data_IF_857630280492
#
_entry.id   IF_857630280492
#
_cell.length_a   1.000
_cell.length_b   1.000
_cell.length_c   1.000
_cell.angle_alpha   90.00
_cell.angle_beta   90.00
_cell.angle_gamma   90.00
#
_symmetry.space_group_name_H-M   'P 1'
#
loop_
_entity.id
_entity.type
_entity.pdbx_description
1 polymer ?
#
# COMPACT_ATOMS: atom_id res chain seq x y z
N UNK A 1 10.46 -24.73 9.84
CA UNK A 1 10.27 -24.40 11.19
C UNK A 1 11.07 -22.82 10.83
N UNK A 2 9.99 -22.11 11.46
CA UNK A 2 10.18 -20.52 11.12
C UNK A 2 10.83 -20.16 12.70
N UNK A 3 11.91 -19.72 12.13
CA UNK A 3 12.44 -19.15 13.55
C UNK A 3 12.01 -17.87 13.51
N UNK A 4 11.91 -17.40 14.89
CA UNK A 4 11.50 -15.86 15.11
C UNK A 4 12.57 -15.68 15.27
N UNK A 5 12.75 -14.28 13.99
CA UNK A 5 13.52 -13.32 13.90
C UNK A 5 13.14 -12.08 14.38
N UNK A 6 14.04 -10.88 16.08
CA UNK A 6 13.62 -9.86 15.95
C UNK A 6 13.42 -9.10 14.86
N UNK A 7 13.93 -9.30 13.65
CA UNK A 7 13.60 -8.08 12.27
C UNK A 7 12.05 -8.64 12.09
N UNK A 8 11.03 -9.30 12.51
CA UNK A 8 9.79 -9.85 11.74
C UNK A 8 9.06 -8.31 12.61
N UNK A 9 9.50 -8.16 13.55
CA UNK A 9 8.61 -6.92 14.59
C UNK A 9 9.32 -5.74 14.58
N UNK A 10 10.32 -5.67 13.76
CA UNK A 10 10.75 -3.71 12.87
C UNK A 10 9.19 -4.69 11.50
N UNK A 11 9.33 -4.97 10.53
CA UNK A 11 8.37 -5.43 9.83
C UNK A 11 6.85 -4.74 9.86
N UNK A 12 6.46 -5.62 11.32
CA UNK A 12 5.42 -5.02 11.47
C UNK A 12 4.98 -3.67 12.17
N UNK A 13 5.69 -2.74 12.75
CA UNK A 13 5.83 -1.48 13.14
C UNK A 13 5.84 -0.55 11.46
N UNK A 14 6.56 -1.17 10.98
CA UNK A 14 7.05 -0.73 9.93
C UNK A 14 6.14 0.20 8.68
N UNK A 15 4.59 -0.29 9.03
CA UNK A 15 3.63 0.28 8.44
C UNK A 15 3.38 1.92 8.76
N UNK A 16 3.75 1.65 10.21
CA UNK A 16 3.13 3.10 10.75
C UNK A 16 4.00 4.17 11.18
N UNK A 17 5.15 3.53 10.98
CA UNK A 17 6.60 4.66 10.69
C UNK A 17 6.32 5.26 9.06
N UNK A 18 6.44 4.46 8.07
CA UNK A 18 5.86 4.90 6.78
C UNK A 18 4.79 6.05 6.69
N UNK A 19 3.61 5.51 7.38
CA UNK A 19 2.95 6.87 7.81
C UNK A 19 3.40 8.16 8.33
N UNK A 20 3.70 8.05 9.43
CA UNK A 20 3.82 9.45 10.56
C UNK A 20 5.25 10.23 9.19
N UNK A 21 6.60 9.11 8.10
CA UNK A 21 7.54 9.39 7.44
C UNK A 21 6.94 9.92 6.44
N UNK A 22 5.76 9.83 5.73
CA UNK A 22 5.03 9.91 4.40
C UNK A 22 4.72 11.57 4.70
N UNK A 23 4.12 11.88 5.99
CA UNK A 23 3.32 13.30 6.39
C UNK A 23 4.65 14.20 6.27
N UNK A 24 5.59 13.67 7.05
CA UNK A 24 6.67 14.78 7.24
C UNK A 24 7.68 14.71 5.95
N UNK A 25 7.66 13.46 5.18
CA UNK A 25 8.40 13.92 3.72
C UNK A 25 7.33 15.34 2.70
N UNK A 26 6.23 14.85 2.74
CA UNK A 26 5.17 15.80 2.45
C UNK A 26 5.09 17.12 2.66
N UNK A 27 5.45 17.30 3.86
CA UNK A 27 5.49 18.25 4.72
C UNK A 27 6.79 19.10 4.78
N UNK A 28 7.69 18.76 4.74
CA UNK A 28 9.38 18.64 4.39
C UNK A 28 9.47 19.56 3.18
N UNK A 29 9.24 18.86 1.97
CA UNK A 29 9.61 19.02 0.83
C UNK A 29 8.37 19.79 0.20
N UNK A 30 7.36 20.50 0.73
CA UNK A 30 5.86 20.99 0.24
C UNK A 30 5.38 20.62 -0.89
N UNK A 31 5.27 19.20 -1.26
CA UNK A 31 4.85 18.83 -2.24
C UNK A 31 3.57 18.91 -2.12
N UNK A 32 3.02 18.89 -1.33
CA UNK A 32 1.18 19.76 -1.01
C UNK A 32 1.17 20.72 -1.90
N UNK A 33 1.56 22.11 -1.64
CA UNK A 33 1.83 23.41 -2.40
C UNK A 33 1.99 23.08 -4.18
N UNK A 34 2.86 22.10 -4.29
CA UNK A 34 3.76 21.75 -5.87
C UNK A 34 2.72 21.12 -6.76
N UNK A 35 2.12 19.98 -6.30
CA UNK A 35 1.89 18.63 -6.97
C UNK A 35 0.32 18.29 -6.46
N UNK A 36 -0.51 18.46 -5.27
CA UNK A 36 -1.30 18.55 -4.61
C UNK A 36 -1.27 17.05 -3.59
N UNK A 37 0.02 16.48 -4.08
CA UNK A 37 -0.03 15.13 -3.02
C UNK A 37 -0.03 14.76 -2.10
N UNK A 38 -0.73 13.74 -1.12
CA UNK A 38 -0.65 13.91 0.44
C UNK A 38 -0.10 12.79 1.05
N UNK A 39 0.66 12.46 1.86
CA UNK A 39 1.08 11.68 2.65
C UNK A 39 0.86 10.04 2.02
N UNK A 40 -0.39 9.73 2.05
CA UNK A 40 -0.80 8.32 1.62
C UNK A 40 -0.21 8.22 0.14
N UNK A 41 -0.31 9.10 -0.28
CA UNK A 41 -0.05 8.94 -2.21
C UNK A 41 1.63 8.44 -2.04
N UNK A 42 2.44 9.04 -0.99
CA UNK A 42 4.10 8.84 -1.10
C UNK A 42 4.29 7.49 -0.16
N UNK A 43 3.34 7.04 0.69
CA UNK A 43 3.59 5.90 1.46
C UNK A 43 2.97 4.34 1.12
N UNK A 44 2.56 4.55 -0.62
CA UNK A 44 2.55 3.27 -1.29
C UNK A 44 3.50 2.51 -1.96
N UNK A 45 5.03 3.29 -2.26
CA UNK A 45 5.99 2.34 -3.35
C UNK A 45 6.90 2.06 -1.47
N UNK A 46 6.74 2.67 -0.52
CA UNK A 46 7.52 2.43 0.53
C UNK A 46 6.90 0.99 1.44
N UNK A 47 5.61 1.26 1.56
CA UNK A 47 4.28 -0.17 1.63
C UNK A 47 4.99 -1.18 1.26
N UNK A 48 4.78 -1.29 -0.31
CA UNK A 48 5.21 -2.30 -1.07
C UNK A 48 6.76 -2.54 -0.85
N UNK A 49 7.57 -1.87 -0.46
CA UNK A 49 8.61 -2.32 -0.25
C UNK A 49 9.06 -3.06 0.92
N UNK A 50 8.10 -2.88 2.39
CA UNK A 50 8.00 -3.68 3.51
C UNK A 50 7.37 -4.36 3.23
N UNK A 51 6.15 -4.60 2.50
CA UNK A 51 5.69 -5.71 2.13
C UNK A 51 6.69 -7.23 1.27
N UNK A 52 6.83 -7.32 0.38
CA UNK A 52 8.11 -7.78 -0.24
C UNK A 52 9.19 -8.80 1.11
N UNK A 53 9.33 -7.60 1.47
CA UNK A 53 10.71 -8.05 2.76
C UNK A 53 9.72 -8.93 3.67
N UNK A 54 8.72 -8.58 4.33
CA UNK A 54 7.85 -9.28 5.61
C UNK A 54 7.42 -10.72 4.72
N UNK A 55 6.77 -10.97 3.59
CA UNK A 55 6.40 -11.48 2.68
C UNK A 55 7.57 -12.76 2.55
N UNK A 56 8.42 -12.47 2.09
CA UNK A 56 9.89 -13.49 1.97
C UNK A 56 10.31 -13.91 3.30
N UNK A 57 10.56 -12.94 4.36
CA UNK A 57 11.01 -13.30 5.78
C UNK A 57 9.82 -14.52 6.24
N UNK A 58 8.19 -14.00 6.46
CA UNK A 58 7.54 -14.97 7.16
C UNK A 58 7.44 -16.28 6.05
N UNK A 59 7.08 -15.97 5.06
CA UNK A 59 6.11 -17.18 3.96
C UNK A 59 7.02 -17.42 3.09
N UNK A 60 8.50 -17.65 2.73
CA UNK A 60 9.31 -17.80 1.46
C UNK A 60 8.78 -17.62 0.08
N UNK A 61 7.80 -16.38 -0.06
CA UNK A 61 6.94 -15.95 -1.43
C UNK A 61 6.67 -14.53 -1.19
N UNK A 62 7.22 -14.17 -2.77
CA UNK A 62 6.60 -12.73 -2.75
C UNK A 62 5.64 -12.65 -3.19
N UNK A 63 4.29 -11.85 -2.12
CA UNK A 63 3.11 -11.44 -2.04
C UNK A 63 2.93 -10.24 -3.33
N UNK A 64 4.01 -9.43 -3.33
CA UNK A 64 3.93 -8.52 -4.67
C UNK A 64 3.78 -8.37 -6.01
N UNK A 65 3.56 -9.79 -6.49
CA UNK A 65 3.42 -10.09 -8.11
C UNK A 65 1.78 -9.87 -8.09
N UNK A 66 0.88 -10.58 -7.09
CA UNK A 66 -0.50 -10.78 -6.54
C UNK A 66 -1.00 -9.16 -6.43
N UNK A 67 -0.52 -8.83 -5.38
CA UNK A 67 -0.67 -7.25 -5.14
C UNK A 67 -0.95 -6.09 -6.52
N UNK A 68 0.04 -6.35 -7.66
CA UNK A 68 0.28 -5.42 -8.86
C UNK A 68 -1.16 -5.89 -9.72
N UNK A 69 -1.37 -7.50 -9.54
CA UNK A 69 -2.35 -7.68 -10.55
C UNK A 69 -3.50 -7.22 -10.19
N UNK A 70 -4.07 -7.15 -8.34
CA UNK A 70 -4.93 -6.70 -7.86
C UNK A 70 -5.17 -5.27 -8.35
N UNK A 71 -3.97 -4.86 -8.28
CA UNK A 71 -4.36 -3.34 -7.86
C UNK A 71 -4.85 -3.02 -9.36
N UNK A 72 -4.10 -3.59 -10.58
CA UNK A 72 -4.11 -3.53 -12.40
C UNK A 72 -5.82 -3.37 -12.40
N UNK A 73 -6.46 -5.10 -11.84
CA UNK A 73 -7.74 -4.77 -11.47
C UNK A 73 -8.62 -3.94 -10.59
N UNK A 74 -8.32 -3.68 -9.55
CA UNK A 74 -8.99 -2.16 -9.51
C UNK A 74 -8.85 -1.28 -9.83
N UNK A 75 -7.82 -1.17 -10.82
CA UNK A 75 -8.08 0.16 -12.05
C UNK A 75 -8.71 -0.07 -12.83
N UNK A 76 -9.12 -1.39 -13.67
CA UNK A 76 -10.18 -1.81 -14.26
C UNK A 76 -11.36 -1.34 -13.35
N UNK A 77 -11.94 -1.83 -12.76
CA UNK A 77 -12.98 -1.33 -11.67
C UNK A 77 -13.40 -0.01 -11.50
N UNK A 78 -12.47 0.84 -11.73
CA UNK A 78 -12.83 2.21 -11.51
C UNK A 78 -13.04 3.07 -12.29
N UNK A 79 -12.18 2.34 -13.44
CA UNK A 79 -12.60 3.33 -14.55
C UNK A 79 -14.14 2.62 -15.05
N UNK A 80 -14.57 1.50 -15.03
CA UNK A 80 -16.01 0.94 -15.23
C UNK A 80 -17.25 1.76 -14.21
N UNK A 81 -16.45 1.40 -12.89
CA UNK A 81 -17.37 2.55 -12.08
C UNK A 81 -17.53 4.18 -12.51
N UNK A 82 -16.41 4.58 -12.69
CA UNK A 82 -16.38 6.32 -13.18
C UNK A 82 -17.51 6.32 -14.38
N UNK A 83 -17.03 5.89 -15.70
CA UNK A 83 -18.10 5.71 -16.93
C UNK A 83 -19.31 5.39 -16.58
N UNK A 84 -19.62 4.38 -15.67
CA UNK A 84 -21.60 3.90 -15.38
C UNK A 84 -21.72 5.39 -15.07
N UNK A 85 -21.27 5.64 -13.56
CA UNK A 85 -21.75 6.89 -12.45
C UNK A 85 -21.97 8.36 -12.99
N UNK A 86 -20.64 8.87 -13.86
CA UNK A 86 -19.95 10.36 -14.06
C UNK A 86 -20.54 10.31 -15.18
N UNK A 87 -20.72 9.59 -16.71
CA UNK A 87 -20.63 9.83 -17.97
C UNK A 87 -19.37 10.53 -18.40
N UNK A 88 -18.41 10.62 -17.71
CA UNK A 88 -16.97 11.08 -18.53
C UNK A 88 -16.07 10.79 -17.27
N UNK A 89 -15.09 10.20 -18.51
CA UNK A 89 -13.92 9.89 -17.45
C UNK A 89 -12.98 11.47 -17.44
N UNK A 90 -12.64 11.80 -16.16
CA UNK A 90 -11.97 12.72 -15.79
C UNK A 90 -10.58 12.14 -15.48
N UNK A 91 -9.48 12.13 -16.56
CA UNK A 91 -8.17 11.35 -15.93
C UNK A 91 -7.42 11.71 -14.04
N UNK A 92 -8.15 13.20 -13.76
CA UNK A 92 -7.46 13.55 -12.83
C UNK A 92 -7.92 13.73 -11.64
N UNK A 93 -9.28 13.19 -11.90
CA UNK A 93 -10.33 12.44 -10.59
C UNK A 93 -9.92 10.91 -10.76
N UNK A 94 -9.90 10.14 -11.70
CA UNK A 94 -9.60 8.71 -12.16
C UNK A 94 -8.22 8.38 -10.96
N UNK A 95 -7.28 9.43 -11.13
CA UNK A 95 -5.45 8.90 -10.97
C UNK A 95 -5.92 9.48 -9.24
N UNK A 96 -6.34 10.04 -9.08
CA UNK A 96 -6.59 10.56 -7.67
C UNK A 96 -7.03 9.44 -6.68
N UNK A 97 -8.16 9.14 -7.57
CA UNK A 97 -9.05 7.85 -6.78
C UNK A 97 -8.21 6.71 -6.57
N UNK A 98 -7.88 6.32 -7.93
CA UNK A 98 -7.13 5.35 -8.18
C UNK A 98 -6.02 5.01 -7.24
N UNK A 99 -5.13 6.15 -6.59
CA UNK A 99 -4.13 6.51 -6.22
C UNK A 99 -4.47 5.82 -4.52
N UNK A 100 -5.09 6.54 -4.04
CA UNK A 100 -6.00 6.23 -2.88
C UNK A 100 -6.22 4.91 -2.33
N UNK A 101 -7.16 4.18 -3.62
CA UNK A 101 -7.30 2.91 -2.99
C UNK A 101 -6.27 2.08 -3.41
N UNK A 102 -5.99 2.34 -4.18
CA UNK A 102 -4.15 1.53 -3.61
C UNK A 102 -3.31 1.71 -2.63
N UNK A 103 -4.16 2.81 -2.13
CA UNK A 103 -2.64 3.00 -0.78
C UNK A 103 -3.91 2.15 0.53
N UNK A 104 -5.04 2.22 0.27
CA UNK A 104 -5.66 0.97 1.13
C UNK A 104 -5.65 0.06 1.05
N UNK A 105 -5.82 -0.41 -0.24
CA UNK A 105 -5.76 -1.71 -0.31
C UNK A 105 -4.37 -2.72 0.06
N UNK A 106 -3.08 -1.68 -0.33
CA UNK A 106 -2.00 -1.96 0.29
C UNK A 106 -1.91 -2.01 1.83
N UNK A 107 -2.71 -1.21 2.38
CA UNK A 107 -2.85 -1.27 4.04
C UNK A 107 -3.18 -2.52 4.58
N UNK A 108 -4.59 -2.20 4.04
CA UNK A 108 -5.32 -3.76 4.14
C UNK A 108 -4.72 -4.89 4.40
N UNK A 109 -3.78 -5.11 2.89
CA UNK A 109 -3.16 -6.58 2.86
C UNK A 109 -1.93 -6.11 3.63
N UNK A 110 -1.06 -5.76 3.55
CA UNK A 110 0.04 -5.48 4.66
C UNK A 110 -0.89 -5.98 6.10
N UNK A 111 -1.63 -5.35 6.55
CA UNK A 111 -2.30 -5.90 8.14
C UNK A 111 -2.80 -7.18 8.08
N UNK A 112 -3.94 -7.84 6.98
CA UNK A 112 -3.81 -9.19 7.06
C UNK A 112 -2.41 -10.09 6.45
N UNK A 113 -1.72 -9.83 6.50
CA UNK A 113 -0.54 -10.30 6.16
C UNK A 113 0.51 -10.54 7.67
N UNK A 114 0.34 -9.35 8.59
CA UNK A 114 1.03 -9.44 9.99
C UNK A 114 -0.13 -10.43 10.78
N UNK A 115 -1.35 -10.23 10.84
CA UNK A 115 -2.28 -10.88 11.49
C UNK A 115 -2.27 -12.61 11.13
N UNK A 116 -2.03 -12.99 9.91
CA UNK A 116 -1.67 -14.42 9.16
C UNK A 116 -0.54 -14.95 9.65
N UNK A 117 0.57 -14.37 9.94
CA UNK A 117 1.95 -14.61 10.25
C UNK A 117 1.36 -14.63 11.63
N UNK A 118 1.19 -13.65 12.61
CA UNK A 118 0.82 -14.14 14.03
C UNK A 118 0.12 -15.18 14.31
N UNK A 119 -0.75 -15.46 13.27
CA UNK A 119 -1.58 -17.04 13.70
C UNK A 119 -1.27 -17.90 13.19
N UNK A 120 0.03 -17.73 12.21
CA UNK A 120 0.93 -19.50 12.01
C UNK A 120 1.96 -19.71 13.02
N UNK A 121 2.06 -18.61 13.27
CA UNK A 121 3.44 -18.83 14.92
C UNK A 121 2.43 -18.90 16.27
N UNK A 122 1.41 -18.94 16.04
CA UNK A 122 0.70 -19.44 17.58
C UNK A 122 0.49 -20.89 17.73
#
# INVERSE_FOLDING_TARGET
>A
MTTFSPILLLWYVFPIIVLFASVFLVSALSLNKKFQLKGPDVAVPFLWFGMHQLSQAAFSLSILPYLIISILFLGILLVVFQAYYYGEITYKRFFKMFWRLTFLFTMLTYGLLIIMDIVLYL
#
